data_IF_666639431500
#
_entry.id   IF_666639431500
#
_cell.length_a   1.000
_cell.length_b   1.000
_cell.length_c   1.000
_cell.angle_alpha   90.00
_cell.angle_beta   90.00
_cell.angle_gamma   90.00
#
_symmetry.space_group_name_H-M   'P 1'
#
loop_
_entity.id
_entity.type
_entity.pdbx_description
1 polymer ?
#
# COMPACT_ATOMS: atom_id res chain seq x y z
N UNK A 1 5.17 -3.40 10.17
CA UNK A 1 5.08 -3.70 8.93
C UNK A 1 4.01 -2.48 8.11
N UNK A 2 3.48 -1.99 8.67
CA UNK A 2 2.42 -0.88 8.20
C UNK A 2 3.34 0.75 7.99
N UNK A 3 3.95 0.57 9.08
CA UNK A 3 4.79 2.16 9.11
C UNK A 3 5.85 2.14 7.57
N UNK A 4 6.43 0.91 7.64
CA UNK A 4 7.20 0.43 6.63
C UNK A 4 6.44 0.56 4.97
N UNK A 5 5.56 0.66 5.24
CA UNK A 5 4.89 0.35 3.46
C UNK A 5 4.63 2.36 3.33
N UNK A 6 4.04 2.92 4.42
CA UNK A 6 3.76 3.98 4.11
C UNK A 6 5.14 4.46 3.82
N UNK A 7 6.05 4.09 4.73
CA UNK A 7 7.34 5.36 4.09
C UNK A 7 7.69 4.39 2.82
N UNK A 8 7.73 3.27 1.99
CA UNK A 8 8.30 3.07 0.99
C UNK A 8 7.15 3.96 -0.44
N UNK A 9 6.07 4.46 0.13
CA UNK A 9 5.21 4.92 -0.43
C UNK A 9 5.94 6.28 -0.79
N UNK A 10 6.15 6.67 0.27
CA UNK A 10 6.49 8.45 0.36
C UNK A 10 8.02 8.64 0.05
N UNK A 11 8.75 7.62 0.01
CA UNK A 11 10.11 7.74 -0.57
C UNK A 11 10.12 7.59 -1.88
N UNK A 12 9.05 7.32 -2.18
CA UNK A 12 8.66 6.81 -4.15
C UNK A 12 7.69 8.11 -4.50
N UNK A 13 7.33 8.96 -3.81
CA UNK A 13 6.51 10.07 -4.09
C UNK A 13 5.47 9.97 -4.80
N UNK A 14 4.52 8.06 -4.56
CA UNK A 14 3.23 7.72 -4.50
C UNK A 14 2.33 8.56 -3.58
N UNK A 15 1.04 8.48 -4.80
CA UNK A 15 0.16 8.86 -3.62
C UNK A 15 -0.89 7.92 -3.14
N UNK A 16 -1.52 8.34 -2.08
CA UNK A 16 -1.87 6.95 -1.54
C UNK A 16 -3.10 6.49 -2.16
N UNK A 17 -4.22 7.51 -3.44
CA UNK A 17 -4.95 7.16 -4.36
C UNK A 17 -4.34 6.58 -5.31
N UNK A 18 -3.02 6.65 -6.18
CA UNK A 18 -2.54 5.68 -6.94
C UNK A 18 -2.00 4.11 -6.66
N UNK A 19 -1.83 4.38 -5.64
CA UNK A 19 -1.09 2.70 -4.97
C UNK A 19 -2.19 2.16 -4.24
N UNK A 20 -4.07 2.78 -4.35
CA UNK A 20 -4.56 1.91 -3.43
C UNK A 20 -5.26 1.92 -5.19
N UNK A 21 -5.39 2.58 -6.39
CA UNK A 21 -6.60 2.09 -7.40
C UNK A 21 -5.40 0.32 -8.16
N UNK A 22 -3.85 0.95 -7.91
CA UNK A 22 -3.07 -0.09 -8.76
C UNK A 22 -3.33 -1.39 -7.98
N UNK A 23 -3.69 -1.56 -6.34
CA UNK A 23 -3.86 -2.68 -5.61
C UNK A 23 -4.95 -2.98 -5.75
N UNK A 24 -6.35 -2.52 -6.36
CA UNK A 24 -7.41 -2.65 -6.68
C UNK A 24 -7.87 -2.93 -5.37
N UNK A 25 -8.01 -1.93 -4.23
CA UNK A 25 -8.50 -1.93 -3.31
C UNK A 25 -9.15 -0.48 -2.53
N UNK A 26 -9.67 -0.01 -1.48
CA UNK A 26 -9.84 1.54 -0.89
C UNK A 26 -8.98 2.10 -0.76
N UNK A 27 -9.37 3.44 -0.55
CA UNK A 27 -8.27 4.08 0.34
C UNK A 27 -8.53 3.64 1.94
N UNK A 28 -9.47 3.38 1.92
CA UNK A 28 -9.91 2.92 3.86
C UNK A 28 -9.17 1.69 3.88
N UNK A 29 -8.86 0.76 3.21
CA UNK A 29 -7.84 -0.68 3.15
C UNK A 29 -6.81 -0.21 3.15
N UNK A 30 -6.23 0.55 2.36
CA UNK A 30 -4.75 1.04 2.34
C UNK A 30 -4.21 1.87 3.78
N UNK A 31 -5.05 2.69 3.93
CA UNK A 31 -4.87 3.56 5.46
C UNK A 31 -4.90 2.26 6.29
N UNK A 32 -5.82 1.25 6.59
CA UNK A 32 -5.67 0.42 7.45
C UNK A 32 -4.14 -0.29 7.57
N UNK A 33 -3.66 -0.84 6.39
CA UNK A 33 -2.27 -1.56 6.00
C UNK A 33 -1.01 -0.37 6.29
N UNK A 34 -1.38 0.96 6.39
CA UNK A 34 -0.08 1.66 6.75
C UNK A 34 -0.37 2.15 8.39
N UNK A 35 -0.97 1.65 9.14
CA UNK A 35 -1.42 1.90 10.41
C UNK A 35 -1.01 0.21 10.72
N UNK A 36 -1.03 -0.59 10.48
CA UNK A 36 -0.26 -2.06 10.68
C UNK A 36 -1.77 -2.32 11.55
N UNK A 37 -3.25 -2.57 10.99
CA UNK A 37 -4.16 -2.61 11.41
C UNK A 37 -4.27 -4.97 11.23
N UNK A 38 -4.44 -5.40 12.15
CA UNK A 38 -4.46 -6.45 12.62
C UNK A 38 -5.45 -7.11 12.15
N UNK A 39 -6.46 -6.63 11.83
CA UNK A 39 -7.51 -7.45 10.95
C UNK A 39 -7.53 -7.24 9.53
N UNK A 40 -6.27 -6.59 8.89
CA UNK A 40 -6.48 -6.91 7.46
C UNK A 40 -5.83 -7.89 7.01
N UNK A 41 -6.54 -8.46 5.92
CA UNK A 41 -5.72 -10.23 5.11
C UNK A 41 -4.54 -9.69 4.57
N UNK A 42 -3.75 -10.65 4.98
CA UNK A 42 -2.45 -10.90 4.33
C UNK A 42 -2.52 -10.53 2.90
N UNK A 43 -3.47 -10.93 2.08
CA UNK A 43 -3.96 -10.80 0.77
C UNK A 43 -3.55 -9.25 -0.05
N UNK A 44 -4.28 -8.37 1.44
CA UNK A 44 -4.32 -6.93 0.76
C UNK A 44 -2.48 -6.46 1.45
N UNK A 45 -2.24 -6.99 1.79
CA UNK A 45 -0.96 -6.67 2.08
C UNK A 45 0.27 -7.05 0.91
N UNK A 46 -0.28 -8.15 0.41
CA UNK A 46 0.77 -8.84 -0.78
C UNK A 46 0.53 -7.24 -2.29
N UNK A 47 -1.01 -7.49 -2.09
CA UNK A 47 -1.51 -6.62 -2.98
C UNK A 47 -0.86 -5.24 -3.51
N UNK A 48 -0.63 -4.49 -2.09
CA UNK A 48 0.06 -3.43 -2.22
C UNK A 48 1.11 -3.14 -2.21
N UNK A 49 2.08 -4.11 -1.69
CA UNK A 49 3.38 -4.81 -1.74
C UNK A 49 4.15 -5.21 -3.37
N UNK A 50 2.94 -5.51 -4.38
CA UNK A 50 2.83 -5.61 -5.60
C UNK A 50 2.73 -4.92 -6.07
N UNK A 51 2.02 -3.77 -6.01
CA UNK A 51 1.70 -2.35 -6.28
C UNK A 51 2.81 -1.73 -6.31
N UNK A 52 3.59 -1.24 -5.33
CA UNK A 52 4.31 -0.51 -4.91
C UNK A 52 5.30 -0.89 -5.75
N UNK A 53 5.79 -2.31 -5.86
CA UNK A 53 7.22 -2.67 -6.65
C UNK A 53 7.03 -2.44 -7.62
N UNK A 54 5.80 -2.55 -8.46
CA UNK A 54 5.18 -2.39 -10.25
C UNK A 54 5.34 -0.98 -10.49
N UNK A 55 5.15 0.02 -9.52
CA UNK A 55 5.12 1.54 -9.73
C UNK A 55 6.50 2.07 -9.88
N UNK A 56 7.72 1.31 -8.64
CA UNK A 56 8.57 1.35 -8.46
C UNK A 56 9.88 1.21 -9.94
N UNK A 57 8.96 0.75 -10.78
CA UNK A 57 9.95 0.24 -11.98
C UNK A 57 9.53 1.40 -13.49
N UNK A 58 8.78 2.66 -12.65
CA UNK A 58 7.96 3.51 -13.79
C UNK A 58 9.29 4.21 -14.83
#
# INVERSE_FOLDING_TARGET
MGEQIKLARLRRSLSAELVSERAEISRASLWKVEKGDPSVAMGIYAAVLHALNNLDRI
#
